data_IF_819870831594
#
_entry.id   IF_819870831594
#
_cell.length_a   1.000
_cell.length_b   1.000
_cell.length_c   1.000
_cell.angle_alpha   90.00
_cell.angle_beta   90.00
_cell.angle_gamma   90.00
#
_symmetry.space_group_name_H-M   'P 1'
#
loop_
_entity.id
_entity.type
_entity.pdbx_description
1 polymer ?
#
# COMPACT_ATOMS: atom_id res chain seq x y z
N UNK A 1 14.37 -10.19 28.14
CA UNK A 1 13.00 -10.86 27.12
C UNK A 1 14.35 -11.24 25.99
N UNK A 2 14.54 -12.51 25.19
CA UNK A 2 15.11 -12.39 24.06
C UNK A 2 14.57 -12.13 22.91
N UNK A 3 14.95 -11.36 22.05
CA UNK A 3 14.51 -11.13 20.96
C UNK A 3 13.99 -12.38 20.31
N UNK A 4 13.51 -12.48 19.45
CA UNK A 4 13.53 -14.33 18.51
C UNK A 4 13.56 -13.05 17.40
N UNK A 5 14.65 -12.83 16.66
CA UNK A 5 15.08 -12.54 15.69
C UNK A 5 14.98 -13.67 14.55
N UNK A 6 14.58 -13.89 13.38
CA UNK A 6 14.11 -14.27 12.14
C UNK A 6 15.62 -15.11 12.27
N UNK A 7 15.76 -16.33 12.53
CA UNK A 7 17.22 -17.04 11.96
C UNK A 7 16.61 -17.66 11.04
N UNK A 8 18.18 -18.50 10.54
CA UNK A 8 17.78 -19.29 8.78
C UNK A 8 17.09 -20.07 8.85
N UNK A 9 16.86 -20.70 9.69
CA UNK A 9 16.54 -21.98 10.94
C UNK A 9 14.90 -21.58 10.60
N UNK A 10 14.19 -20.42 11.02
CA UNK A 10 12.76 -20.75 10.79
C UNK A 10 13.15 -20.36 9.19
N UNK A 11 13.54 -19.60 8.61
CA UNK A 11 13.12 -19.83 7.02
C UNK A 11 13.26 -21.10 6.36
N UNK A 12 14.19 -21.33 6.71
CA UNK A 12 14.09 -22.99 6.19
C UNK A 12 12.79 -23.93 6.59
N UNK A 13 12.16 -23.53 7.79
CA UNK A 13 10.86 -24.15 8.28
C UNK A 13 9.89 -23.39 7.49
N UNK A 14 9.79 -22.15 7.33
CA UNK A 14 8.66 -21.30 6.47
C UNK A 14 8.56 -21.90 4.64
N UNK A 15 9.90 -21.83 4.27
CA UNK A 15 10.24 -22.31 2.98
C UNK A 15 9.59 -23.82 2.69
N UNK A 16 9.26 -24.61 3.72
CA UNK A 16 9.41 -26.34 3.57
C UNK A 16 10.86 -27.08 3.04
N UNK A 17 12.09 -26.33 3.15
CA UNK A 17 13.20 -26.41 2.74
C UNK A 17 13.81 -27.07 4.03
N UNK A 18 14.47 -28.50 3.65
CA UNK A 18 15.40 -29.66 3.87
C UNK A 18 17.04 -28.24 4.34
N UNK A 19 17.09 -28.32 5.83
CA UNK A 19 18.34 -27.64 6.13
C UNK A 19 19.72 -28.72 5.28
N UNK A 20 19.24 -29.67 5.11
CA UNK A 20 20.65 -30.15 4.57
C UNK A 20 20.88 -30.06 3.18
N UNK A 21 19.93 -29.38 2.40
CA UNK A 21 19.71 -28.45 0.98
C UNK A 21 20.55 -27.58 0.56
N UNK A 22 20.41 -26.91 1.72
CA UNK A 22 21.61 -25.74 1.92
C UNK A 22 21.24 -24.60 1.80
N UNK A 23 22.04 -23.76 1.31
CA UNK A 23 21.61 -21.95 1.39
C UNK A 23 21.30 -21.70 0.26
N UNK A 24 21.76 -22.34 -1.39
CA UNK A 24 21.06 -22.15 -2.64
C UNK A 24 19.77 -22.69 -2.81
N UNK A 25 19.24 -23.72 -2.10
CA UNK A 25 18.10 -24.34 -2.39
C UNK A 25 17.03 -23.48 -1.63
N UNK A 26 17.23 -22.96 -0.70
CA UNK A 26 16.37 -22.20 0.29
C UNK A 26 15.82 -20.92 -0.42
N UNK A 27 17.28 -20.43 -0.86
CA UNK A 27 17.38 -18.96 -1.59
C UNK A 27 16.52 -19.33 -3.24
N UNK A 28 16.51 -20.55 -3.76
CA UNK A 28 15.71 -20.74 -4.99
C UNK A 28 14.37 -20.88 -4.49
N UNK A 29 14.04 -21.14 -3.30
CA UNK A 29 12.36 -21.48 -3.18
C UNK A 29 12.41 -20.23 -2.54
N UNK A 30 12.67 -19.15 -2.06
CA UNK A 30 12.20 -17.84 -1.98
C UNK A 30 11.74 -16.90 -3.01
N UNK A 31 12.47 -17.09 -4.22
CA UNK A 31 12.22 -16.47 -5.29
C UNK A 31 10.79 -16.86 -6.03
N UNK A 32 10.46 -18.02 -5.58
CA UNK A 32 8.79 -17.91 -5.83
C UNK A 32 8.25 -16.94 -4.95
N UNK A 33 8.63 -16.37 -3.97
CA UNK A 33 7.39 -14.34 -3.01
C UNK A 33 8.68 -13.66 -3.80
N UNK A 34 7.91 -12.75 -4.28
CA UNK A 34 8.51 -11.19 -4.39
C UNK A 34 9.72 -10.56 -3.40
N UNK A 35 9.33 -10.91 -2.02
CA UNK A 35 10.14 -10.13 -1.04
C UNK A 35 10.79 -11.08 -0.14
N UNK A 36 10.66 -12.25 -0.27
CA UNK A 36 11.73 -13.63 0.43
C UNK A 36 12.79 -12.85 -0.09
N UNK A 37 13.18 -13.44 -1.56
CA UNK A 37 14.54 -13.65 -1.58
C UNK A 37 15.80 -12.38 -0.62
N UNK A 38 15.29 -11.47 -0.52
CA UNK A 38 15.94 -10.16 0.39
C UNK A 38 16.41 -10.74 1.52
N UNK A 39 15.27 -10.87 2.16
CA UNK A 39 15.18 -11.57 3.68
C UNK A 39 16.19 -12.71 3.83
N UNK A 40 16.16 -13.81 2.94
CA UNK A 40 17.02 -14.98 3.07
C UNK A 40 18.34 -14.28 3.09
N UNK A 41 18.81 -13.52 1.64
CA UNK A 41 19.57 -13.26 1.49
C UNK A 41 20.69 -12.24 2.99
N UNK A 42 19.72 -11.51 3.40
CA UNK A 42 20.14 -10.61 4.17
C UNK A 42 20.21 -12.24 5.63
N UNK A 43 19.96 -12.46 6.12
CA UNK A 43 19.47 -13.99 6.91
C UNK A 43 20.93 -14.30 7.03
N UNK A 44 21.31 -14.95 5.42
CA UNK A 44 22.45 -15.48 5.13
C UNK A 44 23.17 -14.94 5.86
N UNK A 45 23.07 -13.10 4.96
CA UNK A 45 24.58 -12.66 5.58
C UNK A 45 25.07 -12.10 6.86
N UNK A 46 23.89 -12.57 7.38
CA UNK A 46 23.99 -12.14 9.52
C UNK A 46 24.55 -13.57 9.87
N UNK A 47 24.46 -14.70 9.18
CA UNK A 47 25.24 -16.04 9.35
C UNK A 47 26.54 -15.97 8.63
N UNK A 48 27.19 -14.59 8.62
CA UNK A 48 28.34 -15.37 7.62
C UNK A 48 28.47 -15.97 6.43
N UNK A 49 27.42 -16.06 5.96
CA UNK A 49 27.64 -17.21 4.77
C UNK A 49 27.75 -16.58 3.32
N UNK A 50 29.12 -17.65 2.91
CA UNK A 50 29.75 -16.39 1.65
C UNK A 50 28.81 -16.19 0.25
N UNK A 51 28.78 -14.73 0.03
CA UNK A 51 28.08 -14.85 -1.18
C UNK A 51 28.47 -14.09 -2.21
N UNK A 52 28.44 -14.42 -3.91
CA UNK A 52 29.32 -13.90 -4.63
C UNK A 52 28.54 -12.21 -4.63
N UNK A 53 29.27 -11.63 -5.54
CA UNK A 53 28.59 -10.01 -5.94
C UNK A 53 27.56 -10.10 -6.37
N UNK A 54 27.04 -10.60 -6.82
CA UNK A 54 25.56 -10.55 -7.72
C UNK A 54 24.81 -10.55 -6.63
N UNK A 55 25.12 -11.20 -5.80
CA UNK A 55 23.52 -11.54 -4.30
C UNK A 55 24.08 -10.46 -3.35
N UNK A 56 25.30 -9.86 -3.11
CA UNK A 56 25.40 -8.61 -2.38
C UNK A 56 24.48 -7.58 -3.19
N UNK A 57 24.75 -7.65 -4.41
CA UNK A 57 24.08 -6.60 -5.28
C UNK A 57 22.49 -6.71 -4.80
N UNK A 58 21.97 -7.60 -5.30
CA UNK A 58 20.71 -7.74 -4.90
C UNK A 58 20.29 -7.15 -3.24
N UNK A 59 20.98 -7.74 -2.50
CA UNK A 59 20.81 -7.34 -1.03
C UNK A 59 20.46 -5.58 -1.05
N UNK A 60 22.10 -4.83 -2.02
CA UNK A 60 22.14 -3.58 -1.79
C UNK A 60 20.52 -2.76 -2.01
N UNK A 61 20.58 -3.10 -3.36
CA UNK A 61 19.43 -2.54 -4.35
C UNK A 61 18.32 -2.61 -3.40
N UNK A 62 17.83 -3.91 -2.74
CA UNK A 62 17.01 -3.60 -1.76
C UNK A 62 16.64 -2.90 -0.47
N UNK A 63 18.07 -3.23 0.26
CA UNK A 63 18.22 -1.74 1.19
C UNK A 63 17.95 -0.36 0.41
N UNK A 64 18.53 -0.16 -0.51
CA UNK A 64 18.51 1.28 -0.92
C UNK A 64 16.84 1.50 -2.01
N UNK A 65 16.46 0.74 -1.53
CA UNK A 65 14.45 0.81 -2.01
C UNK A 65 14.15 1.05 -0.92
N UNK A 66 14.36 0.46 0.26
CA UNK A 66 13.53 0.81 1.18
C UNK A 66 13.94 2.33 2.30
N UNK A 67 15.34 2.15 1.97
CA UNK A 67 15.98 3.46 2.54
C UNK A 67 15.31 4.92 1.47
N UNK A 68 15.38 4.85 0.44
CA UNK A 68 14.45 5.76 -0.94
C UNK A 68 12.85 5.85 -0.05
N UNK A 69 12.54 4.72 0.20
CA UNK A 69 10.80 4.88 0.86
C UNK A 69 10.77 5.43 2.12
N UNK A 70 11.63 5.45 2.86
CA UNK A 70 12.00 5.82 4.07
C UNK A 70 11.83 7.53 3.86
N UNK A 71 13.03 7.58 2.81
CA UNK A 71 12.73 9.27 2.55
C UNK A 71 12.04 9.72 2.13
N UNK A 72 11.38 9.54 1.46
CA UNK A 72 9.89 9.42 0.52
C UNK A 72 8.81 10.16 1.77
N UNK A 73 8.81 9.23 1.98
CA UNK A 73 7.49 8.79 3.52
C UNK A 73 7.80 10.09 4.73
N UNK A 74 8.73 10.52 4.81
CA UNK A 74 9.56 11.54 5.50
C UNK A 74 9.06 13.07 4.68
N UNK A 75 9.16 13.10 3.90
CA UNK A 75 9.85 14.21 3.10
C UNK A 75 7.92 14.74 2.57
N UNK A 76 7.51 13.59 2.41
CA UNK A 76 5.56 13.48 2.16
C UNK A 76 5.12 14.05 3.53
N UNK A 77 5.48 13.29 4.64
CA UNK A 77 5.02 13.51 5.99
C UNK A 77 4.90 15.33 6.27
N UNK A 78 6.15 15.74 5.96
CA UNK A 78 6.77 16.95 6.88
C UNK A 78 5.52 18.03 5.50
N UNK A 79 5.38 17.57 4.36
CA UNK A 79 5.05 18.76 3.29
C UNK A 79 3.71 18.63 3.16
N UNK A 80 3.03 17.63 3.55
CA UNK A 80 1.58 17.36 3.33
C UNK A 80 0.61 16.83 4.25
N UNK A 81 1.30 16.04 5.54
CA UNK A 81 0.73 15.40 6.33
C UNK A 81 0.43 13.87 6.08
N UNK A 82 0.57 13.70 4.92
CA UNK A 82 0.17 12.24 4.97
C UNK A 82 1.64 11.13 5.99
N UNK A 83 0.62 10.04 6.25
CA UNK A 83 1.81 9.25 6.95
C UNK A 83 1.71 7.57 6.50
N UNK A 84 3.20 7.04 6.80
CA UNK A 84 3.41 5.82 6.10
C UNK A 84 2.23 4.71 7.05
N UNK A 85 1.80 3.61 6.72
CA UNK A 85 0.96 2.70 7.04
C UNK A 85 1.64 1.02 6.62
N UNK A 86 1.15 0.40 7.68
CA UNK A 86 1.55 -1.15 7.32
C UNK A 86 2.92 -1.46 6.44
N UNK A 87 3.50 -1.25 5.79
CA UNK A 87 4.89 -2.22 5.29
C UNK A 87 5.69 -1.31 5.98
N UNK A 88 5.86 0.35 5.91
CA UNK A 88 7.12 1.27 6.35
C UNK A 88 7.28 0.96 7.92
N UNK A 89 5.89 1.65 8.62
CA UNK A 89 5.96 1.25 10.21
C UNK A 89 6.56 -0.37 10.60
N UNK A 90 5.99 -1.48 9.96
CA UNK A 90 6.39 -2.88 10.07
C UNK A 90 7.90 -3.22 9.93
N UNK A 91 8.03 -2.26 8.99
CA UNK A 91 9.58 -2.15 8.49
C UNK A 91 11.01 -1.74 9.74
N UNK A 92 10.32 -1.17 10.87
CA UNK A 92 10.67 -0.39 11.71
C UNK A 92 11.16 -1.89 12.58
N UNK A 93 10.41 -2.52 13.20
CA UNK A 93 10.61 -3.67 13.97
C UNK A 93 11.69 -4.62 13.56
N UNK A 94 12.07 -4.46 12.34
CA UNK A 94 13.04 -5.51 11.68
C UNK A 94 14.54 -4.93 12.47
N UNK A 95 15.58 -5.99 12.91
CA UNK A 95 16.72 -5.56 13.10
C UNK A 95 17.67 -5.00 12.16
N UNK A 96 18.38 -4.07 12.14
CA UNK A 96 19.21 -3.20 11.03
C UNK A 96 19.88 -3.74 9.91
N UNK A 97 20.39 -5.32 10.39
CA UNK A 97 21.11 -6.04 9.77
C UNK A 97 20.30 -7.15 9.20
N UNK A 98 19.24 -7.19 9.68
CA UNK A 98 17.97 -7.86 8.91
C UNK A 98 16.64 -6.86 8.15
N UNK A 99 16.88 -6.31 7.21
CA UNK A 99 15.99 -5.20 6.77
C UNK A 99 14.58 -5.73 6.36
N UNK A 100 13.50 -5.88 6.68
CA UNK A 100 12.62 -5.93 6.20
C UNK A 100 12.47 -5.15 4.50
N UNK A 101 12.36 -5.76 3.29
CA UNK A 101 12.09 -5.14 2.39
C UNK A 101 10.63 -4.88 1.94
N UNK A 102 10.19 -3.44 1.70
CA UNK A 102 9.54 -2.93 1.42
C UNK A 102 9.30 -2.89 -0.32
N UNK A 103 8.28 -3.17 -0.96
CA UNK A 103 8.25 -3.48 -2.21
C UNK A 103 7.26 -2.14 -2.81
N UNK A 104 5.99 -1.69 -1.96
CA UNK A 104 5.36 -0.61 -1.72
C UNK A 104 5.42 0.61 -0.73
N UNK A 105 5.40 1.19 -1.02
CA UNK A 105 4.95 2.65 -0.23
C UNK A 105 3.66 2.99 0.40
N UNK A 106 2.94 2.23 1.15
CA UNK A 106 1.68 2.73 1.41
C UNK A 106 1.39 4.02 2.39
N UNK A 107 1.38 5.12 1.82
CA UNK A 107 0.43 6.24 2.56
C UNK A 107 -1.10 6.14 3.03
N UNK A 108 -1.24 6.96 3.95
CA UNK A 108 -3.07 7.54 4.29
C UNK A 108 -2.69 9.27 4.33
N UNK A 109 -3.38 9.38 3.68
CA UNK A 109 -3.41 10.89 3.81
C UNK A 109 -5.14 11.33 4.71
N UNK A 110 -4.81 12.42 5.56
CA UNK A 110 -5.72 12.94 6.46
C UNK A 110 -6.97 13.55 5.42
N UNK A 111 -6.86 14.02 4.35
CA UNK A 111 -7.52 14.71 3.66
C UNK A 111 -7.57 14.57 1.85
N UNK A 112 -8.52 14.66 1.16
CA UNK A 112 -8.42 14.80 -0.09
C UNK A 112 -7.86 15.59 -0.82
N UNK A 113 -7.34 16.82 0.03
CA UNK A 113 -6.44 17.78 -0.61
C UNK A 113 -5.22 17.59 -0.28
N UNK A 114 -4.32 16.49 0.91
CA UNK A 114 -3.07 16.54 1.38
C UNK A 114 -2.74 15.34 0.54
N UNK A 115 -3.43 14.62 -0.24
CA UNK A 115 -3.81 13.43 -1.15
C UNK A 115 -3.08 14.12 -2.60
N UNK A 116 -3.75 14.99 -3.00
CA UNK A 116 -3.60 15.34 -4.74
C UNK A 116 -2.61 16.30 -4.20
N UNK A 117 -2.24 16.98 -3.29
CA UNK A 117 -0.67 17.86 -2.92
C UNK A 117 0.42 16.64 -3.14
N UNK A 118 0.14 15.49 -2.11
CA UNK A 118 1.30 14.90 -2.55
C UNK A 118 1.81 13.90 -3.83
N UNK A 119 0.58 13.91 -4.34
CA UNK A 119 0.28 12.82 -5.88
C UNK A 119 1.09 14.30 -6.69
N UNK A 120 0.80 15.51 -6.45
CA UNK A 120 1.31 16.48 -7.61
C UNK A 120 2.54 16.09 -7.55
N UNK A 121 3.15 16.59 -6.22
CA UNK A 121 4.80 16.98 -5.70
C UNK A 121 5.24 15.37 -6.28
N UNK A 122 4.58 14.13 -6.31
CA UNK A 122 5.27 13.39 -6.79
C UNK A 122 5.95 13.14 -7.92
N UNK A 123 4.45 13.51 -8.52
CA UNK A 123 4.25 13.42 -10.57
C UNK A 123 5.26 15.03 -10.75
N UNK A 124 6.04 15.89 -10.06
CA UNK A 124 6.22 16.77 -10.42
C UNK A 124 8.08 16.72 -10.54
N UNK A 125 8.88 15.67 -8.96
CA UNK A 125 9.63 14.94 -8.84
C UNK A 125 10.21 14.04 -9.66
N UNK A 126 9.33 13.03 -9.67
CA UNK A 126 9.91 11.58 -10.07
C UNK A 126 9.16 11.58 -11.75
N UNK A 127 9.98 10.83 -11.98
CA UNK A 127 9.29 10.37 -13.68
C UNK A 127 8.05 9.51 -13.72
N UNK A 128 6.98 9.83 -13.42
CA UNK A 128 5.94 8.95 -13.37
C UNK A 128 5.15 8.39 -14.25
N UNK A 129 5.50 7.25 -14.71
CA UNK A 129 5.01 6.97 -15.94
C UNK A 129 3.08 6.07 -15.82
N UNK A 130 2.97 5.49 -14.13
CA UNK A 130 1.57 5.01 -14.41
C UNK A 130 1.26 6.21 -12.90
N UNK A 131 -0.23 6.52 -12.95
CA UNK A 131 -1.54 6.82 -12.23
C UNK A 131 -2.58 6.69 -12.09
N UNK A 132 -2.69 5.42 -11.36
CA UNK A 132 -4.19 4.52 -11.28
C UNK A 132 -4.96 5.28 -10.21
N UNK A 133 -6.13 5.77 -10.22
CA UNK A 133 -7.17 5.90 -9.20
C UNK A 133 -8.04 5.12 -8.68
N UNK A 134 -8.77 4.66 -8.02
CA UNK A 134 -9.36 3.70 -7.29
C UNK A 134 -10.40 4.67 -6.31
N UNK A 135 -11.66 5.06 -6.32
CA UNK A 135 -12.41 5.27 -5.25
C UNK A 135 -13.70 4.29 -4.69
N UNK A 136 -14.04 4.41 -3.17
CA UNK A 136 -13.73 3.36 -2.34
C UNK A 136 -14.93 3.95 -1.66
N UNK A 137 -15.99 2.89 -1.64
CA UNK A 137 -16.80 3.13 -0.58
C UNK A 137 -18.10 4.52 -1.59
N UNK A 138 -19.11 4.75 -1.31
CA UNK A 138 -20.16 5.35 -1.75
C UNK A 138 -20.29 6.89 -1.16
N UNK A 139 -20.56 6.56 0.86
CA UNK A 139 -20.77 7.68 1.36
C UNK A 139 -20.06 7.47 2.86
N UNK A 140 -19.05 8.37 3.31
CA UNK A 140 -18.08 8.67 2.80
C UNK A 140 -17.46 8.08 1.57
N UNK A 141 -16.98 8.97 0.61
CA UNK A 141 -16.30 8.55 -0.52
C UNK A 141 -14.48 8.49 -0.30
N UNK A 142 -13.96 7.15 -0.30
CA UNK A 142 -12.29 7.42 -0.45
C UNK A 142 -11.93 7.33 -1.41
N UNK A 143 -10.74 8.03 -1.97
CA UNK A 143 -9.57 7.81 -2.99
C UNK A 143 -8.40 7.06 -2.64
N UNK A 144 -8.30 6.29 -3.28
CA UNK A 144 -6.80 5.54 -3.53
C UNK A 144 -6.44 6.02 -4.81
N UNK A 145 -5.16 6.35 -5.04
CA UNK A 145 -3.86 6.99 -6.28
C UNK A 145 -3.03 5.91 -6.08
N UNK A 146 -2.23 5.29 -6.97
CA UNK A 146 -1.24 4.49 -7.19
C UNK A 146 -0.35 4.70 -8.31
N UNK A 147 0.81 5.53 -7.52
CA UNK A 147 2.22 5.84 -8.40
C UNK A 147 2.99 4.94 -8.88
N UNK A 148 3.56 4.77 -10.33
CA UNK A 148 4.63 3.94 -10.57
C UNK A 148 5.38 5.02 -11.53
N UNK A 149 6.97 4.68 -11.51
CA UNK A 149 8.24 4.63 -12.03
C UNK A 149 9.06 3.77 -12.43
N UNK A 150 9.22 3.66 -13.57
CA UNK A 150 10.78 2.87 -13.43
C UNK A 150 11.94 3.10 -12.03
N UNK A 151 12.54 1.98 -11.57
CA UNK A 151 13.92 1.85 -11.21
C UNK A 151 14.71 1.92 -11.94
N UNK A 152 15.97 2.25 -11.30
CA UNK A 152 17.25 2.54 -12.30
C UNK A 152 17.86 1.33 -13.21
N UNK A 153 17.21 0.61 -12.61
CA UNK A 153 17.65 -0.74 -13.46
C UNK A 153 16.32 -1.60 -13.81
N UNK A 154 15.13 -1.55 -14.42
CA UNK A 154 14.05 -2.08 -14.73
C UNK A 154 14.29 -3.09 -15.41
N UNK A 155 15.05 -3.86 -15.68
CA UNK A 155 14.99 -5.53 -16.08
C UNK A 155 15.24 -5.86 -14.72
N UNK A 156 16.33 -5.91 -13.85
CA UNK A 156 16.01 -6.51 -12.50
C UNK A 156 15.80 -6.38 -11.68
N UNK A 157 14.92 -4.80 -11.13
CA UNK A 157 14.53 -4.35 -9.91
C UNK A 157 12.85 -3.97 -10.49
N UNK A 158 11.98 -4.45 -9.51
CA UNK A 158 10.46 -4.36 -9.81
C UNK A 158 10.44 -2.48 -10.06
N UNK A 159 9.34 -1.97 -10.39
CA UNK A 159 9.13 -0.40 -10.69
C UNK A 159 8.47 0.44 -8.94
N UNK A 160 9.40 1.65 -8.88
CA UNK A 160 8.84 2.26 -7.97
C UNK A 160 7.10 2.34 -7.62
N UNK A 161 6.82 1.92 -6.31
CA UNK A 161 5.39 1.84 -6.32
C UNK A 161 5.10 3.35 -4.67
N UNK A 162 4.40 3.50 -5.07
CA UNK A 162 3.71 4.49 -3.89
C UNK A 162 1.76 4.69 -4.30
N UNK A 163 1.73 4.13 -2.77
CA UNK A 163 -0.39 4.51 -2.99
C UNK A 163 -0.65 5.09 -1.80
N UNK A 164 -1.08 6.06 -1.87
CA UNK A 164 -1.80 6.98 -1.43
C UNK A 164 -3.23 6.88 -0.92
N UNK A 165 -3.79 6.83 -0.29
CA UNK A 165 -5.50 6.84 0.37
C UNK A 165 -5.96 7.72 1.57
N UNK A 166 -6.66 8.18 1.02
CA UNK A 166 -7.61 9.09 2.03
C UNK A 166 -8.35 7.83 3.44
N UNK A 167 -8.26 6.66 2.87
CA UNK A 167 -8.83 5.43 3.57
C UNK A 167 -7.74 4.91 3.99
N UNK A 168 -7.50 4.14 5.63
CA UNK A 168 -6.26 3.51 6.19
C UNK A 168 -6.72 2.15 5.58
N UNK A 169 -7.42 1.14 5.56
CA UNK A 169 -7.77 0.27 5.59
C UNK A 169 -8.74 0.01 4.65
N UNK A 170 -9.02 -0.82 3.80
CA UNK A 170 -9.70 -0.76 2.52
C UNK A 170 -11.15 -1.66 2.65
N UNK A 171 -10.51 -2.24 3.12
CA UNK A 171 -11.95 -4.01 3.75
C UNK A 171 -11.58 -4.76 2.65
N UNK A 172 -12.42 -5.75 2.96
CA UNK A 172 -13.08 -6.79 1.55
C UNK A 172 -14.81 -5.99 1.00
N UNK A 173 -14.77 -5.15 -0.18
CA UNK A 173 -15.57 -4.55 -0.25
C UNK A 173 -17.58 -5.58 -0.57
N UNK A 174 -17.27 -6.75 -0.30
CA UNK A 174 -18.39 -6.99 0.00
C UNK A 174 -19.05 -7.34 1.39
N UNK A 175 -18.19 -7.67 2.50
CA UNK A 175 -18.32 -7.91 3.52
C UNK A 175 -17.40 -7.05 4.71
N UNK A 176 -16.25 -6.09 5.01
CA UNK A 176 -15.79 -5.57 5.61
C UNK A 176 -16.06 -4.24 5.10
N UNK A 177 -16.32 -3.47 5.52
CA UNK A 177 -16.19 -1.62 5.03
C UNK A 177 -15.03 -0.91 4.79
N UNK A 178 -15.00 -0.09 4.21
CA UNK A 178 -13.49 0.64 4.04
C UNK A 178 -13.63 1.66 5.11
N UNK A 179 -12.09 1.58 6.43
CA UNK A 179 -12.13 2.40 7.31
C UNK A 179 -11.07 3.49 7.13
N UNK A 180 -11.63 5.07 7.70
CA UNK A 180 -10.40 5.85 6.83
C UNK A 180 -9.22 5.97 8.18
N UNK A 181 -9.52 5.53 9.28
CA UNK A 181 -8.59 5.86 10.33
C UNK A 181 -8.12 4.56 11.08
N UNK A 182 -6.69 4.11 11.17
CA UNK A 182 -6.02 3.64 12.12
C UNK A 182 -5.69 4.58 13.59
N UNK A 183 -6.57 4.33 15.07
CA UNK A 183 -6.36 4.88 15.50
C UNK A 183 -5.69 3.70 16.88
N UNK A 184 -4.21 3.58 16.73
CA UNK A 184 -4.08 2.33 17.95
C UNK A 184 -2.56 2.82 17.97
N UNK A 185 -1.86 2.08 19.13
CA UNK A 185 -0.31 2.08 19.15
C UNK A 185 0.26 1.72 17.86
N UNK A 186 1.39 2.27 17.30
CA UNK A 186 1.65 1.64 16.35
C UNK A 186 2.20 -0.05 16.05
N UNK A 187 2.33 -0.56 17.03
CA UNK A 187 2.74 -2.36 16.33
C UNK A 187 1.48 -3.01 16.74
N UNK A 188 0.00 -2.22 16.99
CA UNK A 188 -1.24 -2.73 17.36
C UNK A 188 -1.77 -2.18 15.74
N UNK A 189 -1.31 -0.90 15.17
CA UNK A 189 -1.69 -0.54 14.41
C UNK A 189 -0.69 -1.86 12.96
N UNK A 190 0.21 -2.43 13.20
CA UNK A 190 1.17 -3.27 12.43
C UNK A 190 0.09 -4.20 12.29
N UNK A 191 -0.58 -4.89 13.65
CA UNK A 191 -1.11 -6.41 13.62
C UNK A 191 -2.16 -6.10 12.61
N UNK A 192 -2.68 -4.97 12.79
CA UNK A 192 -4.24 -4.39 11.89
C UNK A 192 -3.97 -4.55 10.09
N UNK A 193 -3.01 -4.16 10.15
CA UNK A 193 -2.60 -4.06 8.55
C UNK A 193 -2.29 -5.38 8.26
N UNK A 194 -1.80 -6.31 9.18
CA UNK A 194 -0.97 -7.31 8.56
C UNK A 194 -2.71 -8.28 8.53
N UNK A 195 -3.68 -8.31 9.53
CA UNK A 195 -4.88 -8.96 9.47
C UNK A 195 -5.70 -8.39 8.48
N UNK A 196 -5.41 -7.41 8.02
CA UNK A 196 -6.49 -6.47 6.68
C UNK A 196 -5.82 -7.19 5.27
N UNK A 197 -4.39 -7.46 5.48
CA UNK A 197 -3.89 -8.09 3.96
C UNK A 197 -5.00 -9.79 3.88
N UNK A 198 -4.98 -10.31 5.27
CA UNK A 198 -5.97 -11.25 4.57
C UNK A 198 -7.23 -11.53 4.47
N UNK A 199 -8.03 -10.29 4.49
CA UNK A 199 -9.16 -10.34 3.66
C UNK A 199 -8.95 -10.12 2.12
N UNK A 200 -7.87 -9.97 1.12
CA UNK A 200 -7.55 -10.25 -0.20
C UNK A 200 -6.98 -11.22 -0.55
N UNK A 201 -6.47 -11.62 0.13
CA UNK A 201 -5.46 -12.86 0.22
C UNK A 201 -5.19 -14.02 1.16
N UNK A 202 -4.84 -14.92 0.76
CA UNK A 202 -3.90 -15.70 1.93
C UNK A 202 -2.86 -15.81 2.64
N UNK A 203 -2.40 -15.76 3.60
CA UNK A 203 -1.30 -15.16 4.53
C UNK A 203 -0.01 -16.34 3.95
N UNK A 204 0.95 -15.70 4.12
CA UNK A 204 2.28 -16.01 3.53
C UNK A 204 3.03 -16.37 4.30
N UNK A 205 4.13 -17.04 3.90
CA UNK A 205 5.36 -16.95 5.22
C UNK A 205 6.03 -15.76 5.69
N UNK A 206 6.00 -14.66 4.43
CA UNK A 206 6.40 -13.04 4.88
C UNK A 206 5.40 -12.56 5.96
N UNK A 207 4.56 -13.04 6.15
CA UNK A 207 3.31 -12.32 7.03
C UNK A 207 3.57 -13.24 8.37
N UNK A 208 4.28 -14.25 8.45
CA UNK A 208 4.83 -15.21 9.83
C UNK A 208 5.83 -14.29 10.05
N UNK A 209 6.76 -13.60 9.60
CA UNK A 209 8.16 -13.24 9.88
C UNK A 209 7.49 -12.02 10.18
N UNK A 210 6.86 -10.99 9.37
CA UNK A 210 6.42 -10.01 10.14
C UNK A 210 5.31 -9.93 11.38
N UNK A 211 4.85 -11.10 11.88
CA UNK A 211 4.23 -11.10 13.44
C UNK A 211 5.68 -11.54 14.30
N UNK A 212 6.48 -12.48 13.53
CA UNK A 212 7.60 -12.64 14.50
C UNK A 212 8.16 -11.40 15.30
N UNK A 213 8.32 -10.30 14.49
CA UNK A 213 8.95 -8.85 14.57
C UNK A 213 7.84 -8.09 15.78
N UNK A 214 6.81 -8.40 16.25
CA UNK A 214 6.26 -8.09 17.09
C UNK A 214 5.48 -8.34 18.45
N UNK A 215 6.23 -10.21 18.30
CA UNK A 215 5.84 -10.81 19.67
C UNK A 215 6.44 -10.36 20.50
N UNK A 216 7.60 -9.32 20.76
CA UNK A 216 8.53 -8.74 21.82
C UNK A 216 7.85 -7.69 22.20
N UNK A 217 6.82 -6.99 21.01
CA UNK A 217 5.81 -6.13 21.66
C UNK A 217 5.03 -5.81 22.95
N UNK A 218 4.83 -5.13 23.63
CA UNK A 218 4.15 -5.02 24.68
C UNK A 218 2.27 -4.76 24.41
N UNK A 219 1.60 -5.98 24.45
CA UNK A 219 -0.03 -5.88 23.90
C UNK A 219 -0.58 -5.88 25.16
N UNK A 220 -1.74 -5.07 25.18
CA UNK A 220 -2.75 -5.00 26.42
C UNK A 220 -3.60 -6.05 25.58
N UNK A 221 -3.72 -7.14 25.69
CA UNK A 221 -4.40 -8.07 25.42
C UNK A 221 -5.89 -8.07 25.22
N UNK A 222 -6.82 -7.55 25.77
CA UNK A 222 -8.00 -6.86 26.60
C UNK A 222 -8.48 -5.92 25.19
N UNK A 223 -7.20 -4.68 25.55
CA UNK A 223 -7.79 -3.49 24.61
C UNK A 223 -7.17 -3.65 23.15
N UNK A 224 -6.26 -4.45 22.68
CA UNK A 224 -5.64 -5.00 21.41
C UNK A 224 -6.75 -5.71 20.74
N UNK A 225 -7.39 -6.92 21.55
CA UNK A 225 -8.52 -7.78 20.83
C UNK A 225 -9.83 -7.03 20.59
N UNK A 226 -10.20 -5.69 21.33
CA UNK A 226 -11.01 -4.94 21.35
C UNK A 226 -11.18 -4.40 20.13
N UNK A 227 -9.58 -3.43 20.19
CA UNK A 227 -9.45 -2.55 18.81
C UNK A 227 -9.65 -3.76 17.36
N UNK A 228 -8.94 -4.94 17.26
CA UNK A 228 -8.91 -5.64 16.52
C UNK A 228 -10.35 -5.92 15.99
N UNK A 229 -11.08 -6.56 17.11
CA UNK A 229 -12.55 -6.67 16.83
C UNK A 229 -13.58 -5.73 15.83
N UNK A 230 -13.47 -4.54 16.53
CA UNK A 230 -13.82 -3.04 15.92
C UNK A 230 -13.74 -2.87 14.61
N UNK A 231 -12.09 -2.82 14.29
CA UNK A 231 -11.90 -3.36 12.59
C UNK A 231 -12.11 -3.85 12.21
N UNK A 232 -13.35 -5.17 12.56
CA UNK A 232 -14.06 -6.27 12.18
C UNK A 232 -12.74 -7.09 11.73
N UNK A 233 -11.69 -7.61 12.28
CA UNK A 233 -10.52 -8.33 11.78
C UNK A 233 -10.45 -9.48 12.37
N UNK A 234 -11.16 -9.49 13.33
CA UNK A 234 -11.05 -10.28 13.94
C UNK A 234 -11.02 -12.39 13.53
N UNK A 235 -11.40 -12.23 13.05
CA UNK A 235 -10.95 -13.73 11.63
C UNK A 235 -9.90 -14.23 10.96
N UNK A 236 -9.07 -12.72 10.60
CA UNK A 236 -8.44 -13.03 10.27
C UNK A 236 -6.66 -12.58 11.04
N UNK A 237 -6.99 -11.94 12.18
CA UNK A 237 -6.31 -12.22 13.01
C UNK A 237 -5.91 -13.26 13.97
N UNK A 238 -6.70 -13.73 13.90
CA UNK A 238 -6.75 -15.21 14.75
C UNK A 238 -6.42 -16.29 13.79
N UNK A 239 -6.75 -15.96 12.64
CA UNK A 239 -6.02 -17.27 11.53
C UNK A 239 -4.45 -16.78 11.59
N UNK A 240 -3.86 -15.45 11.43
CA UNK A 240 -2.73 -14.89 11.09
C UNK A 240 -1.97 -15.69 12.57
N UNK A 241 -2.23 -15.44 13.76
CA UNK A 241 -1.76 -15.53 14.96
C UNK A 241 -1.52 -16.89 15.02
N UNK A 242 -2.58 -17.90 14.82
CA UNK A 242 -2.80 -19.32 14.87
C UNK A 242 -1.24 -19.69 13.65
N UNK A 243 -1.52 -19.33 12.53
CA UNK A 243 -0.47 -19.70 11.93
C UNK A 243 0.86 -19.49 11.97
N UNK A 244 1.09 -18.41 12.96
CA UNK A 244 2.63 -17.94 13.37
C UNK A 244 2.31 -18.69 15.08
N UNK A 245 2.04 -19.32 15.77
CA UNK A 245 1.83 -20.29 16.71
C UNK A 245 2.28 -21.44 16.81
N UNK A 246 1.92 -21.80 15.15
CA UNK A 246 2.53 -23.35 14.22
C UNK A 246 4.31 -23.40 14.27
N UNK A 247 5.22 -22.13 14.31
CA UNK A 247 6.29 -21.88 13.88
C UNK A 247 7.08 -21.17 15.59
N UNK A 248 6.36 -20.24 15.84
CA UNK A 248 7.16 -19.53 16.99
C UNK A 248 6.26 -19.23 18.35
N UNK A 249 6.66 -19.08 19.53
CA UNK A 249 5.89 -18.91 20.37
C UNK A 249 5.33 -17.17 20.03
N UNK A 250 4.22 -17.08 20.03
CA UNK A 250 3.33 -16.00 20.24
C UNK A 250 3.41 -14.55 21.23
N UNK A 251 4.25 -15.05 22.12
CA UNK A 251 4.87 -13.67 23.61
C UNK A 251 3.60 -13.19 23.80
N UNK A 252 3.42 -11.98 24.15
CA UNK A 252 2.05 -11.47 24.67
C UNK A 252 1.13 -11.09 23.75
N UNK A 253 1.22 -11.82 22.44
CA UNK A 253 0.04 -11.93 21.27
C UNK A 253 -0.72 -13.16 21.92
N UNK A 254 -0.32 -14.30 22.25
CA UNK A 254 -0.67 -15.34 22.72
C UNK A 254 -2.04 -15.01 23.93
N UNK A 255 -2.39 -13.83 24.32
CA UNK A 255 -3.48 -13.11 24.98
C UNK A 255 -4.24 -12.69 24.42
N UNK A 256 -3.91 -11.58 23.32
CA UNK A 256 -4.81 -11.05 22.11
C UNK A 256 -5.31 -12.25 21.92
N UNK A 257 -4.70 -13.56 20.66
CA UNK A 257 -5.32 -14.76 20.03
C UNK A 257 -6.36 -15.20 21.09
N UNK A 258 -6.07 -15.71 22.48
CA UNK A 258 -7.02 -15.97 23.31
C UNK A 258 -8.23 -15.28 23.54
N UNK A 259 -8.40 -14.12 23.08
CA UNK A 259 -9.39 -13.53 23.41
C UNK A 259 -10.06 -12.74 22.64
N UNK A 260 -9.65 -12.87 20.95
CA UNK A 260 -9.91 -13.01 19.74
C UNK A 260 -10.92 -14.30 19.39
N UNK A 261 -10.85 -15.11 20.38
CA UNK A 261 -11.56 -16.62 20.09
C UNK A 261 -13.28 -16.44 19.89
N UNK A 262 -13.58 -15.29 21.02
CA UNK A 262 -14.70 -14.80 21.06
C UNK A 262 -15.35 -14.06 20.10
N UNK A 263 -14.19 -13.80 19.50
CA UNK A 263 -14.96 -12.71 18.34
C UNK A 263 -15.33 -12.76 17.11
N UNK A 264 -14.52 -14.21 16.57
CA UNK A 264 -14.44 -14.66 15.56
C UNK A 264 -15.85 -15.16 14.67
N UNK A 265 -16.74 -15.92 15.81
CA UNK A 265 -18.01 -16.39 15.20
C UNK A 265 -19.04 -15.25 15.01
N UNK A 266 -18.84 -14.47 16.42
CA UNK A 266 -20.47 -13.30 16.04
C UNK A 266 -20.26 -12.44 14.33
N UNK A 267 -18.26 -12.44 14.09
CA UNK A 267 -17.95 -11.36 12.94
C UNK A 267 -18.02 -12.49 11.56
N UNK A 268 -17.94 -13.36 11.33
CA UNK A 268 -18.37 -13.99 10.74
C UNK A 268 -20.21 -14.17 10.29
N UNK A 269 -20.70 -14.59 11.25
CA UNK A 269 -22.22 -14.37 11.31
C UNK A 269 -22.71 -13.20 10.96
N UNK A 270 -22.08 -11.78 10.97
CA UNK A 270 -22.41 -10.66 10.71
C UNK A 270 -21.92 -10.61 9.21
N UNK A 271 -21.06 -11.34 8.75
CA UNK A 271 -20.47 -11.26 7.29
C UNK A 271 -21.44 -12.17 6.88
N UNK A 272 -22.15 -13.17 6.86
CA UNK A 272 -23.27 -13.62 5.98
C UNK A 272 -24.60 -12.99 5.93
N UNK A 273 -24.79 -12.48 6.75
CA UNK A 273 -25.54 -11.56 7.08
C UNK A 273 -25.61 -10.81 6.62
N UNK A 274 -24.48 -9.90 5.76
CA UNK A 274 -24.43 -8.27 5.36
C UNK A 274 -24.59 -8.08 3.89
N UNK A 275 -26.09 -7.43 3.51
CA UNK A 275 -26.45 -6.97 2.65
C UNK A 275 -25.34 -6.13 1.55
N UNK A 276 -25.16 -6.59 0.20
CA UNK A 276 -24.97 -6.08 -1.25
C UNK A 276 -23.26 -5.44 -1.12
N UNK A 277 -22.41 -6.29 -1.65
CA UNK A 277 -21.78 -5.85 -2.12
C UNK A 277 -21.00 -4.28 -2.57
N UNK A 278 -20.18 -3.63 -1.50
CA UNK A 278 -20.28 -1.80 -2.48
C UNK A 278 -19.14 -2.69 -3.34
N UNK A 279 -18.72 -2.25 -4.79
CA UNK A 279 -17.86 -2.11 -5.53
C UNK A 279 -16.68 -1.55 -5.71
N UNK A 280 -15.80 -1.36 -5.71
CA UNK A 280 -14.61 -0.35 -6.30
C UNK A 280 -14.44 0.25 -7.43
N UNK A 281 -14.65 1.46 -7.94
CA UNK A 281 -14.76 2.10 -9.19
C UNK A 281 -13.16 2.27 -9.65
N UNK A 282 -12.27 2.44 -10.66
CA UNK A 282 -11.35 2.40 -10.96
C UNK A 282 -11.24 3.34 -12.24
N UNK A 283 -10.27 4.41 -12.18
CA UNK A 283 -10.00 5.35 -13.30
C UNK A 283 -9.63 4.76 -14.48
N UNK A 284 -9.78 4.68 -15.41
CA UNK A 284 -9.34 4.49 -16.91
C UNK A 284 -8.79 5.52 -17.08
N UNK A 285 -7.44 5.58 -17.60
CA UNK A 285 -7.11 6.83 -17.62
C UNK A 285 -7.38 7.76 -19.34
N UNK A 286 -8.10 8.89 -19.51
CA UNK A 286 -8.15 9.44 -20.60
C UNK A 286 -7.34 10.05 -21.12
N UNK A 287 -6.40 11.04 -20.65
CA UNK A 287 -5.10 12.13 -20.49
C UNK A 287 -4.70 12.33 -19.33
N UNK A 288 -3.40 13.04 -19.68
CA UNK A 288 -2.52 13.59 -18.25
C UNK A 288 -2.75 14.89 -19.13
N UNK A 289 -3.13 15.15 -17.67
CA UNK A 289 -3.35 16.83 -17.82
C UNK A 289 -2.22 17.67 -17.24
N UNK A 290 -1.79 19.28 -17.63
CA UNK A 290 -0.91 20.04 -16.41
C UNK A 290 -1.97 20.34 -15.19
N UNK A 291 -0.32 20.20 -14.04
CA UNK A 291 -0.87 20.36 -13.09
C UNK A 291 -1.93 21.26 -12.52
N UNK A 292 -2.99 20.79 -12.41
CA UNK A 292 -4.29 22.25 -11.84
C UNK A 292 -4.17 22.21 -10.49
N UNK A 293 -3.52 22.92 -10.10
CA UNK A 293 -2.49 23.28 -8.81
C UNK A 293 -3.43 24.07 -8.00
N UNK A 294 -4.69 24.37 -8.54
CA UNK A 294 -5.96 25.32 -7.79
C UNK A 294 -6.59 24.13 -7.24
N UNK A 295 -6.64 22.98 -7.63
CA UNK A 295 -7.68 21.71 -7.40
C UNK A 295 -7.37 21.19 -5.95
N UNK A 296 -8.12 21.20 -5.05
CA UNK A 296 -8.14 20.47 -3.63
C UNK A 296 -8.82 19.11 -3.69
N UNK A 297 -9.26 19.20 -4.77
CA UNK A 297 -10.60 17.50 -4.51
C UNK A 297 -10.70 17.41 -5.86
N UNK A 298 -10.91 16.27 -6.26
CA UNK A 298 -11.42 15.72 -7.58
C UNK A 298 -13.06 15.43 -7.75
N UNK A 299 -13.41 16.02 -8.75
CA UNK A 299 -14.41 16.72 -9.47
C UNK A 299 -15.31 15.04 -10.36
N UNK A 300 -16.67 14.66 -9.90
CA UNK A 300 -17.24 13.66 -10.63
C UNK A 300 -18.18 14.71 -11.82
N UNK A 301 -18.07 14.05 -12.95
CA UNK A 301 -18.72 14.58 -13.78
C UNK A 301 -19.54 13.35 -14.58
N UNK A 302 -21.14 13.52 -14.44
CA UNK A 302 -21.74 12.70 -15.71
C UNK A 302 -21.33 13.24 -16.66
N UNK A 303 -21.17 11.56 -17.62
CA UNK A 303 -20.88 11.52 -19.14
C UNK A 303 -21.77 10.48 -19.51
N UNK A 304 -23.37 10.74 -19.86
CA UNK A 304 -23.82 10.02 -20.31
C UNK A 304 -24.44 8.82 -19.41
N UNK A 305 -24.22 7.66 -19.42
CA UNK A 305 -24.26 6.46 -18.94
C UNK A 305 -23.20 6.39 -17.67
N UNK A 306 -21.93 7.06 -18.16
CA UNK A 306 -20.51 6.95 -17.75
C UNK A 306 -20.58 8.06 -16.62
N UNK A 307 -19.03 7.91 -15.69
CA UNK A 307 -19.27 9.18 -14.45
C UNK A 307 -17.23 9.02 -14.38
N UNK A 308 -17.03 10.67 -15.37
CA UNK A 308 -15.79 10.56 -15.12
C UNK A 308 -14.94 11.71 -13.75
N UNK A 309 -14.46 11.19 -13.74
CA UNK A 309 -13.55 11.33 -12.43
C UNK A 309 -11.95 13.02 -13.40
N UNK A 310 -12.11 13.90 -12.44
CA UNK A 310 -11.33 15.17 -13.17
C UNK A 310 -10.57 14.94 -11.98
N UNK A 311 -9.53 15.17 -12.14
CA UNK A 311 -8.43 15.22 -10.82
C UNK A 311 -7.14 16.37 -11.18
N UNK A 312 -6.44 16.69 -9.55
CA UNK A 312 -5.57 17.46 -10.07
C UNK A 312 -4.35 17.39 -10.92
N UNK A 313 -4.45 15.95 -11.41
CA UNK A 313 -3.08 16.01 -12.55
C UNK A 313 -3.59 14.92 -13.44
N UNK A 314 -4.92 14.48 -13.55
CA UNK A 314 -5.04 13.71 -14.73
C UNK A 314 -7.01 13.41 -15.00
N UNK A 315 -7.15 13.07 -15.84
CA UNK A 315 -8.88 12.73 -16.39
C UNK A 315 -9.27 11.50 -16.48
N UNK A 316 -10.09 10.83 -15.81
CA UNK A 316 -10.18 9.20 -15.44
C UNK A 316 -11.98 8.55 -15.96
N UNK A 317 -12.03 7.77 -16.64
CA UNK A 317 -13.34 7.48 -17.21
C UNK A 317 -13.40 6.56 -15.59
N UNK A 318 -14.40 6.37 -14.94
CA UNK A 318 -14.68 5.44 -13.69
C UNK A 318 -15.34 4.00 -14.72
N UNK A 319 -15.01 2.93 -14.02
CA UNK A 319 -15.88 1.55 -14.58
C UNK A 319 -15.53 0.78 -13.27
N UNK A 320 -16.55 -0.48 -13.07
CA UNK A 320 -16.78 -1.08 -12.33
C UNK A 320 -15.38 -1.92 -12.38
N UNK A 321 -15.01 -2.45 -10.99
CA UNK A 321 -13.44 -3.38 -10.77
C UNK A 321 -13.27 -4.52 -11.74
N UNK A 322 -12.85 -5.14 -12.61
CA UNK A 322 -12.23 -5.52 -13.46
C UNK A 322 -12.84 -5.10 -14.77
N UNK A 323 -13.78 -4.00 -15.05
CA UNK A 323 -13.74 -3.66 -16.54
C UNK A 323 -12.95 -2.66 -16.98
N UNK A 324 -12.50 -3.20 -18.47
CA UNK A 324 -12.27 -1.90 -18.98
C UNK A 324 -13.27 -1.63 -20.22
N UNK A 325 -13.50 0.05 -20.57
CA UNK A 325 -13.83 0.52 -21.13
C UNK A 325 -13.91 0.39 -22.34
N UNK A 326 -14.94 0.55 -23.30
CA UNK A 326 -15.15 0.36 -24.96
C UNK A 326 -14.42 1.30 -25.28
N UNK A 327 -13.82 1.16 -26.69
CA UNK A 327 -14.33 2.22 -27.73
C UNK A 327 -14.97 3.47 -27.70
N UNK A 328 -15.95 3.15 -27.84
CA UNK A 328 -17.38 3.58 -27.64
C UNK A 328 -17.55 4.41 -26.67
N UNK A 329 -17.00 4.08 -25.37
CA UNK A 329 -17.48 4.87 -23.81
C UNK A 329 -16.40 5.98 -24.06
N UNK A 330 -15.00 5.59 -24.25
CA UNK A 330 -13.72 6.43 -24.33
C UNK A 330 -14.06 7.66 -25.47
N UNK A 331 -14.77 7.24 -26.25
CA UNK A 331 -14.66 8.70 -26.90
C UNK A 331 -15.52 9.15 -26.83
N UNK A 332 -17.03 9.23 -26.01
CA UNK A 332 -17.79 9.58 -25.60
C UNK A 332 -17.43 10.27 -24.43
N UNK A 333 -16.90 9.93 -23.65
CA UNK A 333 -15.89 10.59 -22.47
C UNK A 333 -15.28 11.67 -22.78
N UNK A 334 -14.28 11.15 -23.83
CA UNK A 334 -13.28 12.24 -24.62
C UNK A 334 -14.29 13.70 -25.09
N UNK A 335 -15.16 13.30 -25.92
CA UNK A 335 -16.31 14.33 -26.01
C UNK A 335 -17.05 15.07 -25.10
N UNK A 336 -17.12 14.42 -24.22
CA UNK A 336 -17.80 15.24 -23.12
C UNK A 336 -16.60 16.26 -22.10
N UNK A 337 -15.90 15.30 -21.79
CA UNK A 337 -14.52 16.36 -21.90
C UNK A 337 -14.69 17.95 -22.29
N UNK A 338 -13.90 17.43 -23.81
CA UNK A 338 -13.77 18.28 -24.74
C UNK A 338 -15.12 19.71 -24.28
N UNK A 339 -16.51 19.09 -24.62
CA UNK A 339 -17.33 20.09 -23.57
C UNK A 339 -17.27 20.70 -22.60
N UNK A 340 -16.96 20.43 -21.54
CA UNK A 340 -16.78 20.76 -20.15
C UNK A 340 -15.49 22.12 -20.22
N UNK A 341 -14.41 21.49 -21.18
CA UNK A 341 -12.82 22.29 -21.22
C UNK A 341 -13.39 23.79 -21.99
N UNK A 342 -14.30 23.94 -23.05
CA UNK A 342 -14.96 24.56 -23.39
C UNK A 342 -16.07 25.74 -22.65
N UNK A 343 -16.61 25.22 -21.83
CA UNK A 343 -17.38 25.89 -20.67
C UNK A 343 -16.58 26.36 -19.74
N UNK A 344 -15.11 26.13 -19.46
CA UNK A 344 -14.54 26.22 -17.93
C UNK A 344 -13.53 27.56 -18.24
N UNK A 345 -13.43 27.19 -19.76
CA UNK A 345 -12.03 28.32 -20.49
C UNK A 345 -12.91 29.88 -20.69
N UNK A 346 -14.16 30.23 -20.65
CA UNK A 346 -14.87 31.22 -21.10
C UNK A 346 -15.14 31.78 -19.36
N UNK A 347 -14.69 31.47 -18.31
CA UNK A 347 -14.67 32.14 -17.35
C UNK A 347 -13.58 32.29 -16.05
N UNK A 348 -12.14 32.45 -17.23
CA UNK A 348 -11.13 32.89 -15.93
C UNK A 348 -10.74 34.04 -16.81
N UNK A 349 -10.48 35.23 -16.19
CA UNK A 349 -10.03 36.50 -16.68
C UNK A 349 -8.19 36.15 -16.61
N UNK A 350 -7.58 35.78 -17.60
CA UNK A 350 -5.99 36.00 -17.44
C UNK A 350 -5.58 36.66 -16.57
N UNK A 351 -4.36 36.47 -15.61
CA UNK A 351 -3.82 37.51 -15.14
C UNK A 351 -2.95 38.41 -15.74
N UNK A 352 -2.94 39.56 -16.01
CA UNK A 352 -2.04 40.27 -17.21
C UNK A 352 -0.73 40.14 -17.29
N UNK A 353 -0.29 39.63 -18.51
CA UNK A 353 0.75 39.46 -18.93
C UNK A 353 2.07 40.47 -18.37
N UNK A 354 2.94 39.40 -17.78
CA UNK A 354 3.76 40.52 -17.98
C UNK A 354 5.25 40.19 -19.49
N UNK A 355 4.96 41.40 -20.17
CA UNK A 355 5.63 40.98 -21.55
C UNK A 355 7.16 41.08 -21.02
N UNK A 356 7.53 39.77 -21.29
CA UNK A 356 9.39 40.14 -21.68
C UNK A 356 10.15 40.60 -22.76
N UNK A 357 10.38 41.37 -22.86
CA UNK A 357 11.13 42.37 -23.80
C UNK A 357 12.02 41.43 -24.58
N UNK A 358 11.82 42.00 -26.35
CA UNK A 358 12.34 41.38 -27.45
C UNK A 358 13.73 41.57 -26.99
N UNK A 359 14.44 40.50 -27.94
CA UNK A 359 16.08 40.98 -27.67
C UNK A 359 16.05 41.53 -29.54
N UNK A 360 16.66 42.99 -29.29
CA UNK A 360 17.02 43.70 -30.27
C UNK A 360 18.62 42.61 -30.71
N UNK A 361 18.27 42.27 -32.26
CA UNK A 361 19.60 42.37 -33.10
C UNK A 361 20.42 43.46 -33.26
N UNK A 362 21.54 43.84 -32.77
CA UNK A 362 22.74 44.92 -33.28
C UNK A 362 24.12 44.09 -32.90
#
# INVERSE_FOLDING_TARGET
MQHLDPDVDLLYRLLEVDPAAGPVELLRRARGGRQLPYLVLAALAREGTRMGEHARAELHRARDRADCYARLARDLADATGVRPIRDLPLAGYYPPDLPRPVGELTLVSPTEAALWQAVSRLVAEHPVESVEVTLLGERPRHTAVTLRWPAADPLLDPWYQVRLATAALTGDPAEVPVRPFLAADDHVECLIALAEEGLGRGFRPGDVLDVAQLTGQPFDAAETAAVVAAYRLAPEAAALLDLTAEHLPLGPLHGVRTLLEAEVAPELERRRTAARPLRPRHGALLRRTAIRHHWDEAQLLPAGTATLLLTPVADYLLTPDGTRPTPAERTAALAALRTWDATTADGTPDPVGTGLPEPRHG
#
